data_IF_767888420740
#
_entry.id   IF_767888420740
#
_cell.length_a   1.000
_cell.length_b   1.000
_cell.length_c   1.000
_cell.angle_alpha   90.00
_cell.angle_beta   90.00
_cell.angle_gamma   90.00
#
_symmetry.space_group_name_H-M   'P 1'
#
loop_
_entity.id
_entity.type
_entity.pdbx_description
1 polymer ?
#
# COMPACT_ATOMS: atom_id res chain seq x y z
N UNK A 1 -3.10 -16.07 11.20
CA UNK A 1 -3.64 -16.02 9.96
C UNK A 1 -4.22 -15.12 9.23
N UNK A 2 -4.37 -13.83 9.43
CA UNK A 2 -5.10 -13.00 8.89
C UNK A 2 -4.04 -12.13 8.02
N UNK A 3 -2.29 -12.42 8.57
CA UNK A 3 -1.69 -11.38 8.00
C UNK A 3 -1.21 -12.69 6.53
N UNK A 4 -1.33 -14.06 6.77
CA UNK A 4 -0.83 -15.06 5.61
C UNK A 4 -1.87 -14.30 4.61
N UNK A 5 -3.52 -14.54 4.74
CA UNK A 5 -4.20 -14.24 3.83
C UNK A 5 -4.07 -13.36 2.79
N UNK A 6 -3.84 -12.00 3.09
CA UNK A 6 -3.47 -10.44 2.96
C UNK A 6 -2.44 -10.63 1.96
N UNK A 7 -0.96 -11.73 2.47
CA UNK A 7 0.21 -11.70 1.91
C UNK A 7 -0.04 -12.68 0.70
N UNK A 8 -0.95 -13.92 0.74
CA UNK A 8 -1.67 -14.81 -0.07
C UNK A 8 -2.28 -14.19 -1.55
N UNK A 9 -3.39 -13.48 -1.15
CA UNK A 9 -4.12 -12.47 -1.89
C UNK A 9 -3.36 -11.53 -2.85
N UNK A 10 -1.99 -10.81 -2.21
CA UNK A 10 -0.86 -9.60 -3.56
C UNK A 10 -0.35 -10.95 -4.30
N UNK A 11 0.24 -11.56 -3.51
CA UNK A 11 0.75 -12.62 -4.40
C UNK A 11 0.11 -13.48 -5.60
N UNK A 12 -1.16 -13.43 -4.75
CA UNK A 12 -2.08 -14.24 -6.02
C UNK A 12 -1.56 -13.28 -7.64
N UNK A 13 -2.68 -11.90 -6.89
CA UNK A 13 -2.35 -10.89 -8.27
C UNK A 13 -0.79 -10.92 -8.79
N UNK A 14 0.03 -10.77 -8.37
CA UNK A 14 1.25 -10.48 -9.24
C UNK A 14 1.51 -12.20 -9.63
N UNK A 15 1.25 -12.92 -9.14
CA UNK A 15 1.43 -14.39 -10.34
C UNK A 15 0.45 -14.43 -11.61
N UNK A 16 -0.64 -13.86 -11.08
CA UNK A 16 -1.79 -13.56 -12.42
C UNK A 16 -0.72 -13.00 -13.38
N UNK A 17 -0.45 -11.81 -12.67
CA UNK A 17 -0.15 -10.84 -13.88
C UNK A 17 1.18 -10.89 -14.21
N UNK A 18 2.49 -12.03 -13.85
CA UNK A 18 3.45 -12.22 -14.32
C UNK A 18 4.03 -13.27 -15.24
N UNK A 19 2.54 -14.43 -15.10
CA UNK A 19 2.07 -15.24 -15.49
C UNK A 19 1.91 -14.68 -17.25
N UNK A 20 0.51 -14.70 -16.68
CA UNK A 20 -0.23 -14.19 -17.84
C UNK A 20 -0.21 -12.83 -18.84
N UNK A 21 0.69 -11.40 -18.27
CA UNK A 21 0.90 -10.55 -19.16
C UNK A 21 2.46 -10.01 -19.25
N UNK A 22 3.49 -10.52 -18.24
CA UNK A 22 4.59 -10.29 -18.13
C UNK A 22 5.07 -11.85 -19.02
N UNK A 23 4.91 -12.93 -18.96
CA UNK A 23 5.06 -14.38 -19.31
C UNK A 23 5.61 -15.62 -18.99
N UNK A 24 6.08 -14.60 -17.29
CA UNK A 24 7.49 -15.68 -16.84
C UNK A 24 6.98 -15.61 -15.33
N UNK A 25 6.74 -16.69 -14.68
CA UNK A 25 5.94 -16.79 -13.43
C UNK A 25 7.35 -16.46 -12.39
N UNK A 26 8.38 -16.70 -12.90
CA UNK A 26 10.08 -16.13 -12.05
C UNK A 26 9.71 -15.12 -11.90
N UNK A 27 9.38 -13.95 -12.60
CA UNK A 27 9.67 -12.59 -12.24
C UNK A 27 9.03 -12.51 -11.25
N UNK A 28 8.08 -13.13 -10.61
CA UNK A 28 7.24 -12.57 -9.02
C UNK A 28 8.18 -12.67 -8.15
N UNK A 29 9.21 -13.87 -7.98
CA UNK A 29 10.19 -13.88 -6.87
C UNK A 29 11.36 -12.65 -7.02
N UNK A 30 11.49 -12.50 -8.30
CA UNK A 30 12.47 -10.79 -8.31
C UNK A 30 11.61 -9.85 -8.44
N UNK A 31 10.51 -9.31 -8.89
CA UNK A 31 10.16 -8.15 -8.15
C UNK A 31 10.15 -8.22 -6.93
N UNK A 32 9.28 -9.23 -6.26
CA UNK A 32 9.41 -9.28 -4.64
C UNK A 32 10.90 -8.67 -3.91
N UNK A 33 11.56 -9.69 -4.26
CA UNK A 33 12.59 -9.84 -3.68
C UNK A 33 13.27 -8.53 -3.61
N UNK A 34 13.13 -7.77 -5.31
CA UNK A 34 13.87 -6.20 -4.91
C UNK A 34 12.73 -4.88 -4.19
N UNK A 35 11.69 -5.08 -4.63
CA UNK A 35 10.45 -4.75 -3.68
C UNK A 35 10.88 -4.33 -2.24
N UNK A 36 10.91 -5.73 -1.54
CA UNK A 36 11.00 -6.13 -0.35
C UNK A 36 12.50 -5.16 0.43
N UNK A 37 13.62 -6.00 -0.66
CA UNK A 37 15.07 -4.99 -0.15
C UNK A 37 15.04 -3.77 -0.17
N UNK A 38 14.45 -3.05 -1.11
CA UNK A 38 14.31 -1.63 -1.34
C UNK A 38 13.57 -0.80 -0.11
N UNK A 39 12.21 -1.34 -0.10
CA UNK A 39 11.83 -1.14 1.05
C UNK A 39 12.36 -1.11 2.60
N UNK A 40 13.17 -2.06 2.66
CA UNK A 40 13.80 -2.20 3.80
C UNK A 40 14.92 -1.31 4.03
N UNK A 41 15.66 -1.05 2.94
CA UNK A 41 16.45 0.22 2.99
C UNK A 41 16.05 1.42 3.30
N UNK A 42 14.34 1.73 2.71
CA UNK A 42 14.07 2.80 2.60
C UNK A 42 13.65 3.62 4.07
N UNK A 43 13.05 2.53 4.67
CA UNK A 43 13.46 2.43 5.80
C UNK A 43 13.89 3.38 7.13
N UNK A 44 15.21 3.24 6.79
CA UNK A 44 16.24 3.64 7.97
C UNK A 44 16.27 5.00 7.39
N UNK A 45 15.75 5.62 6.30
CA UNK A 45 15.69 6.79 5.64
C UNK A 45 14.30 7.74 5.96
N UNK A 46 13.46 7.47 6.64
CA UNK A 46 12.33 7.30 6.29
C UNK A 46 12.03 8.45 7.69
N UNK A 47 12.68 8.06 9.37
CA UNK A 47 12.77 8.81 10.24
C UNK A 47 13.08 10.36 9.81
N UNK A 48 14.30 10.35 8.67
CA UNK A 48 15.20 11.44 8.86
C UNK A 48 13.91 12.34 7.35
N UNK A 49 13.00 12.07 6.77
CA UNK A 49 12.48 12.42 5.94
C UNK A 49 11.29 13.11 6.90
N UNK A 50 11.03 12.30 7.27
CA UNK A 50 9.62 12.67 8.41
C UNK A 50 10.28 13.72 9.13
N UNK A 51 11.00 13.88 9.74
CA UNK A 51 11.41 14.88 10.53
C UNK A 51 11.59 16.37 10.00
N UNK A 52 11.80 16.28 8.26
CA UNK A 52 11.71 17.20 7.49
C UNK A 52 10.84 17.61 7.16
N UNK A 53 10.09 16.99 6.73
CA UNK A 53 8.59 17.25 5.74
C UNK A 53 7.48 16.88 6.38
N UNK A 54 7.44 16.20 7.35
CA UNK A 54 6.26 16.02 8.14
C UNK A 54 5.77 14.35 7.83
N UNK A 55 5.14 13.93 8.76
CA UNK A 55 4.50 12.60 8.35
C UNK A 55 3.41 12.74 7.22
N UNK A 56 2.85 13.54 7.33
CA UNK A 56 1.62 14.18 5.92
C UNK A 56 2.08 13.83 4.85
N UNK A 57 3.24 14.53 4.41
CA UNK A 57 3.71 15.02 3.40
C UNK A 57 4.22 13.53 2.82
N UNK A 58 5.40 12.92 3.97
CA UNK A 58 5.98 11.41 3.24
C UNK A 58 4.97 10.49 2.93
N UNK A 59 4.22 10.03 3.39
CA UNK A 59 3.15 9.52 3.74
C UNK A 59 2.38 9.70 2.04
N UNK A 60 1.99 10.66 1.33
CA UNK A 60 1.39 10.95 0.44
C UNK A 60 2.76 11.08 -0.83
N UNK A 61 3.85 11.18 -0.11
CA UNK A 61 4.62 10.82 -1.18
C UNK A 61 5.24 9.38 -1.46
N UNK A 62 5.01 9.12 -0.47
CA UNK A 62 4.86 7.36 -0.75
C UNK A 62 3.85 6.45 -1.86
N UNK A 63 2.65 7.33 -1.47
CA UNK A 63 1.03 7.10 -2.46
C UNK A 63 1.44 7.66 -3.97
N UNK A 64 2.07 8.77 -3.96
CA UNK A 64 2.34 9.16 -5.54
C UNK A 64 3.40 8.17 -6.22
N UNK A 65 4.75 7.76 -5.22
CA UNK A 65 5.80 7.16 -6.21
C UNK A 65 5.00 5.25 -5.83
N UNK A 66 3.98 5.37 -5.38
CA UNK A 66 3.51 4.04 -5.49
C UNK A 66 2.78 4.06 -7.31
N UNK A 67 1.91 4.68 -7.06
CA UNK A 67 1.21 5.35 -8.52
C UNK A 67 1.89 5.39 -9.94
N UNK A 68 3.05 6.01 -9.49
CA UNK A 68 4.02 5.99 -10.42
C UNK A 68 4.53 4.43 -10.94
N UNK A 69 5.38 3.83 -9.77
CA UNK A 69 5.38 2.92 -10.13
C UNK A 69 5.06 1.45 -10.99
N UNK A 70 3.26 1.85 -10.68
CA UNK A 70 2.45 0.96 -11.16
C UNK A 70 1.62 1.42 -12.59
N UNK A 71 2.35 2.78 -13.02
CA UNK A 71 2.44 3.19 -14.55
C UNK A 71 3.26 2.95 -15.03
N UNK A 72 4.15 2.80 -14.12
CA UNK A 72 5.64 2.20 -15.15
C UNK A 72 5.56 0.99 -15.46
N UNK A 73 5.03 0.31 -14.71
CA UNK A 73 5.21 -1.70 -14.86
C UNK A 73 4.05 -1.55 -15.58
N UNK A 74 2.61 -0.98 -15.57
CA UNK A 74 1.81 -1.47 -17.08
C UNK A 74 2.70 -1.05 -18.73
N UNK A 75 3.01 -0.07 -18.13
CA UNK A 75 3.67 0.13 -19.85
C UNK A 75 5.23 -0.85 -19.99
N UNK A 76 5.21 -1.90 -18.58
CA UNK A 76 6.61 -2.22 -18.93
C UNK A 76 6.72 -3.56 -20.30
N UNK A 77 5.47 -3.74 -20.44
CA UNK A 77 5.36 -4.87 -21.98
C UNK A 77 6.08 -6.19 -21.83
N UNK A 78 6.95 -6.56 -20.33
CA UNK A 78 7.43 -7.68 -20.14
C UNK A 78 9.19 -7.16 -20.30
N UNK A 79 9.37 -5.78 -20.29
CA UNK A 79 10.99 -5.59 -20.18
C UNK A 79 11.35 -5.50 -19.28
N UNK A 80 12.78 -6.26 -18.85
CA UNK A 80 13.19 -6.87 -17.33
C UNK A 80 13.77 -5.30 -16.88
N UNK A 81 14.31 -4.35 -17.36
CA UNK A 81 15.03 -2.99 -16.74
C UNK A 81 13.72 -2.20 -16.05
N UNK A 82 12.23 -2.21 -16.83
CA UNK A 82 11.58 -1.72 -16.86
C UNK A 82 10.63 -1.85 -15.75
N UNK A 83 10.73 -3.23 -15.50
CA UNK A 83 9.93 -4.21 -14.27
C UNK A 83 10.77 -3.65 -12.85
N UNK A 84 12.42 -3.58 -12.67
CA UNK A 84 13.27 -3.53 -11.97
C UNK A 84 13.12 -2.19 -11.53
N UNK A 85 13.01 -1.14 -12.52
CA UNK A 85 12.47 0.36 -12.09
C UNK A 85 11.68 0.36 -11.35
N UNK A 86 10.20 0.03 -12.04
CA UNK A 86 8.98 -0.12 -11.18
C UNK A 86 9.20 -0.72 -9.94
N UNK A 87 9.71 -1.73 -9.54
CA UNK A 87 10.22 -2.16 -8.26
C UNK A 87 10.85 -1.89 -6.83
N UNK A 88 12.00 -0.71 -7.70
CA UNK A 88 12.26 0.03 -6.75
C UNK A 88 11.51 1.54 -6.56
N UNK A 89 10.97 2.24 -7.55
CA UNK A 89 9.87 3.21 -6.85
C UNK A 89 8.89 2.57 -6.11
N UNK A 90 8.48 1.27 -6.07
CA UNK A 90 7.37 0.63 -5.19
C UNK A 90 7.90 0.82 -3.91
N UNK A 91 8.83 0.07 -4.17
CA UNK A 91 9.78 -0.41 -2.43
C UNK A 91 9.54 0.96 -1.64
N UNK A 92 10.31 2.17 -2.43
CA UNK A 92 10.52 3.61 -1.76
C UNK A 92 9.13 3.72 -1.35
N UNK A 93 8.10 3.68 -2.52
CA UNK A 93 7.12 4.19 -2.29
C UNK A 93 6.68 3.50 -0.65
N UNK A 94 6.10 2.27 -1.10
CA UNK A 94 5.87 1.68 -0.03
C UNK A 94 6.44 1.57 1.66
N UNK A 95 7.57 2.18 1.72
CA UNK A 95 8.66 2.03 2.87
C UNK A 95 7.92 3.47 3.53
N UNK A 96 7.67 4.61 2.12
CA UNK A 96 7.25 6.16 3.02
C UNK A 96 6.16 5.45 3.26
N UNK A 97 4.86 5.06 3.08
CA UNK A 97 3.83 4.52 3.42
C UNK A 97 3.34 4.06 4.79
N UNK A 98 3.87 2.78 4.44
CA UNK A 98 4.20 1.80 5.85
C UNK A 98 4.28 2.52 7.26
N UNK A 99 6.05 3.15 7.10
CA UNK A 99 6.50 3.41 7.96
C UNK A 99 6.15 4.63 9.09
N UNK A 100 5.43 5.57 8.18
CA UNK A 100 4.30 6.92 8.36
C UNK A 100 3.06 6.07 9.02
N UNK A 101 2.23 5.32 8.59
CA UNK A 101 1.06 4.78 8.59
C UNK A 101 1.19 4.75 10.02
N UNK A 102 1.48 4.00 10.52
CA UNK A 102 1.73 3.46 12.29
C UNK A 102 1.99 4.78 13.10
N UNK A 103 2.94 5.54 12.24
CA UNK A 103 3.09 6.69 13.39
C UNK A 103 2.09 8.02 13.40
N UNK A 104 1.13 7.72 12.35
CA UNK A 104 -0.02 8.67 12.59
C UNK A 104 -1.54 8.11 13.27
N UNK A 105 -1.12 6.95 12.91
CA UNK A 105 -2.12 6.15 14.15
C UNK A 105 -1.63 6.19 15.66
N UNK A 106 -0.84 6.14 16.06
CA UNK A 106 0.11 6.36 17.18
C UNK A 106 -0.69 8.36 17.56
N UNK A 107 -0.16 9.27 16.54
CA UNK A 107 -0.25 10.57 16.79
C UNK A 107 -1.89 10.59 17.03
N UNK A 108 -2.46 9.96 16.42
CA UNK A 108 -4.57 9.61 16.71
C UNK A 108 -4.67 9.29 18.05
N UNK A 109 -4.19 8.41 18.51
CA UNK A 109 -4.16 7.56 20.16
C UNK A 109 -4.20 9.16 21.12
N UNK A 110 -3.09 9.72 20.83
CA UNK A 110 -2.30 11.04 21.58
C UNK A 110 -3.54 12.18 21.39
N UNK A 111 -3.53 12.54 20.36
CA UNK A 111 -4.94 13.55 19.79
C UNK A 111 -6.29 13.29 20.65
N UNK A 112 -6.36 11.43 20.83
CA UNK A 112 -7.63 11.49 21.13
C UNK A 112 -7.46 11.49 23.00
N UNK A 113 -6.01 11.35 23.68
CA UNK A 113 -6.13 11.53 24.78
C UNK A 113 -6.22 12.92 25.41
N UNK A 114 -5.59 13.42 24.36
CA UNK A 114 -5.61 15.35 24.77
C UNK A 114 -7.13 15.69 25.05
N UNK A 115 -7.89 15.15 23.59
CA UNK A 115 -9.02 15.92 23.65
C UNK A 115 -10.17 15.33 24.56
N UNK A 116 -10.42 14.20 25.14
CA UNK A 116 -10.85 13.53 26.26
C UNK A 116 -10.99 13.05 26.91
N UNK A 117 -9.43 13.37 27.46
CA UNK A 117 -8.49 12.85 28.84
C UNK A 117 -8.58 11.47 29.26
N UNK A 118 -9.32 10.53 28.08
CA UNK A 118 -8.70 8.87 28.31
C UNK A 118 -8.29 8.53 26.78
N UNK A 119 -7.03 7.54 27.06
CA UNK A 119 -6.10 6.72 26.45
C UNK A 119 -6.53 5.84 26.02
N UNK A 120 -7.17 5.87 24.43
CA UNK A 120 -8.41 4.40 23.87
C UNK A 120 -7.25 3.93 22.95
N UNK A 121 -6.15 3.33 23.30
CA UNK A 121 -4.97 3.09 22.52
C UNK A 121 -5.82 1.47 21.82
N UNK A 122 -6.28 0.80 22.77
CA UNK A 122 -7.21 -0.33 22.48
C UNK A 122 -7.92 -0.41 21.76
N UNK A 123 -8.95 0.74 21.78
CA UNK A 123 -9.92 0.55 20.80
C UNK A 123 -9.52 1.10 19.20
N UNK A 124 -8.55 1.87 19.20
CA UNK A 124 -7.87 2.78 17.53
C UNK A 124 -7.34 1.42 16.48
N UNK A 125 -6.04 0.66 17.84
CA UNK A 125 -5.61 -0.22 17.20
C UNK A 125 -6.81 -1.20 16.67
N UNK A 126 -7.59 -1.56 17.44
CA UNK A 126 -9.09 -2.67 17.09
C UNK A 126 -9.60 -2.41 15.73
N UNK A 127 -9.72 -0.75 15.77
CA UNK A 127 -10.39 -0.12 14.75
C UNK A 127 -9.81 -0.13 13.40
N UNK A 128 -8.35 -0.14 13.79
CA UNK A 128 -7.33 -0.19 12.41
C UNK A 128 -7.30 -2.01 11.85
N UNK A 129 -7.60 -2.53 12.93
CA UNK A 129 -7.12 -4.35 12.87
C UNK A 129 -8.51 -4.48 12.36
N UNK A 130 -9.26 -3.90 12.52
CA UNK A 130 -10.78 -4.60 11.64
C UNK A 130 -11.28 -3.88 10.43
N UNK A 131 -10.72 -2.50 10.20
CA UNK A 131 -10.44 -1.92 8.65
C UNK A 131 -9.39 -2.77 7.48
N UNK A 132 -8.32 -3.23 7.95
CA UNK A 132 -7.21 -3.98 7.48
C UNK A 132 -8.02 -5.32 6.92
N UNK A 133 -8.92 -6.07 8.10
CA UNK A 133 -9.68 -7.74 7.68
C UNK A 133 -10.49 -7.12 6.70
N UNK A 134 -11.33 -6.50 7.22
CA UNK A 134 -12.50 -5.97 6.18
C UNK A 134 -11.71 -5.76 4.80
N UNK A 135 -10.92 -4.78 4.39
CA UNK A 135 -10.08 -4.28 3.03
C UNK A 135 -9.54 -5.66 2.24
N UNK A 136 -9.02 -6.15 3.17
CA UNK A 136 -8.69 -7.76 2.58
C UNK A 136 -9.54 -8.66 1.82
N UNK A 137 -10.68 -8.61 2.52
CA UNK A 137 -11.67 -9.68 2.59
C UNK A 137 -12.79 -9.23 1.08
N UNK A 138 -12.36 -7.59 0.75
CA UNK A 138 -13.35 -7.09 0.09
C UNK A 138 -12.56 -6.98 -0.96
N UNK A 139 -10.99 -6.74 -1.07
CA UNK A 139 -10.30 -7.13 -2.31
C UNK A 139 -10.00 -8.24 -2.65
N UNK A 140 -10.58 -9.23 -1.98
CA UNK A 140 -10.03 -10.52 -2.33
C UNK A 140 -11.63 -10.98 -2.90
N UNK A 141 -12.43 -10.66 -2.64
CA UNK A 141 -13.61 -11.22 -3.55
C UNK A 141 -13.64 -10.56 -4.58
N UNK A 142 -13.24 -9.10 -4.57
CA UNK A 142 -13.25 -8.24 -5.82
C UNK A 142 -12.59 -9.18 -7.01
N UNK A 143 -11.65 -9.61 -6.63
CA UNK A 143 -10.39 -9.88 -7.62
C UNK A 143 -10.92 -11.10 -8.39
N UNK A 144 -11.58 -11.83 -7.36
CA UNK A 144 -12.50 -13.58 -7.42
C UNK A 144 -13.77 -12.85 -8.95
N UNK A 145 -14.33 -11.97 -8.86
CA UNK A 145 -15.42 -11.45 -9.05
C UNK A 145 -14.90 -10.74 -10.40
N UNK A 146 -14.21 -9.75 -10.68
CA UNK A 146 -13.23 -9.00 -11.42
C UNK A 146 -12.89 -10.26 -12.60
N UNK A 147 -11.91 -10.91 -12.33
CA UNK A 147 -11.57 -12.30 -13.05
C UNK A 147 -12.90 -13.63 -13.61
N UNK A 148 -13.78 -13.75 -12.98
CA UNK A 148 -14.57 -14.27 -13.47
C UNK A 148 -15.41 -13.81 -14.42
N UNK A 149 -15.91 -12.53 -14.36
CA UNK A 149 -17.00 -11.39 -15.74
C UNK A 149 -15.97 -11.36 -16.51
N UNK A 150 -14.60 -11.13 -16.01
CA UNK A 150 -13.68 -11.33 -17.34
C UNK A 150 -12.98 -12.49 -18.27
N UNK A 151 -14.10 -13.51 -17.98
CA UNK A 151 -13.70 -14.77 -18.52
C UNK A 151 -12.29 -16.07 -18.33
N UNK A 152 -11.68 -14.75 -17.13
CA UNK A 152 -10.15 -16.05 -16.70
C UNK A 152 -10.22 -17.61 -16.69
N UNK A 153 -9.58 -18.10 -17.17
CA UNK A 153 -9.73 -19.67 -16.81
C UNK A 153 -8.45 -20.17 -16.36
N UNK A 154 -8.32 -20.49 -15.66
CA UNK A 154 -7.46 -21.25 -14.55
C UNK A 154 -6.65 -22.59 -15.86
N UNK A 155 -4.99 -21.78 -15.45
CA UNK A 155 -4.64 -23.22 -16.61
C UNK A 155 -4.78 -23.33 -18.00
N UNK A 156 -5.84 -22.41 -18.70
CA UNK A 156 -5.69 -22.03 -20.07
C UNK A 156 -4.37 -21.71 -21.02
N UNK A 157 -3.95 -22.67 -22.06
CA UNK A 157 -2.84 -22.05 -22.49
C UNK A 157 -2.80 -20.74 -23.00
N UNK A 158 -3.69 -20.08 -23.42
CA UNK A 158 -3.46 -18.51 -23.77
C UNK A 158 -4.89 -17.91 -22.99
N UNK A 159 -4.73 -16.63 -22.62
CA UNK A 159 -6.22 -15.67 -22.04
C UNK A 159 -6.96 -15.17 -23.33
N UNK A 160 -7.98 -14.82 -22.77
CA UNK A 160 -8.58 -14.10 -23.44
C UNK A 160 -8.19 -12.67 -23.62
N UNK A 161 -8.44 -11.68 -24.43
CA UNK A 161 -7.98 -10.13 -24.56
C UNK A 161 -8.90 -9.35 -23.25
N UNK A 162 -9.90 -9.99 -22.86
CA UNK A 162 -11.05 -9.53 -21.84
C UNK A 162 -10.37 -10.80 -20.56
N UNK A 163 -10.01 -11.24 -20.38
CA UNK A 163 -9.26 -11.72 -19.04
C UNK A 163 -8.04 -11.49 -19.02
N UNK A 164 -7.60 -10.76 -19.70
CA UNK A 164 -5.95 -10.32 -19.88
C UNK A 164 -6.35 -8.16 -19.33
N UNK A 165 -7.46 -8.04 -19.59
CA UNK A 165 -7.62 -6.60 -19.04
C UNK A 165 -8.48 -6.75 -17.92
N UNK A 166 -8.81 -7.28 -17.18
CA UNK A 166 -9.10 -7.71 -16.02
C UNK A 166 -7.45 -8.38 -14.79
N UNK A 167 -7.07 -8.98 -15.36
CA UNK A 167 -5.98 -9.12 -14.48
C UNK A 167 -5.25 -7.35 -14.70
N UNK A 168 -4.95 -7.33 -15.62
CA UNK A 168 -4.55 -5.15 -15.21
C UNK A 168 -5.54 -4.30 -14.49
N UNK A 169 -7.15 -4.91 -14.55
CA UNK A 169 -7.63 -3.67 -13.64
C UNK A 169 -7.38 -3.76 -12.34
N UNK A 170 -7.28 -5.66 -11.96
CA UNK A 170 -7.10 -5.87 -10.46
C UNK A 170 -5.56 -5.44 -10.05
N UNK A 171 -4.86 -5.46 -10.98
CA UNK A 171 -3.29 -5.22 -9.97
C UNK A 171 -2.73 -4.26 -10.38
N UNK A 172 -3.65 -3.19 -11.40
CA UNK A 172 -2.55 -1.48 -11.72
C UNK A 172 -3.72 -0.49 -11.42
N UNK A 173 -5.31 -0.94 -12.20
CA UNK A 173 -6.41 0.18 -11.87
C UNK A 173 -6.82 0.44 -10.48
N UNK A 174 -6.95 -0.94 -9.88
CA UNK A 174 -7.33 -0.38 -8.70
C UNK A 174 -6.52 -0.26 -7.52
N UNK A 175 -5.64 -0.17 -7.29
CA UNK A 175 -4.53 -0.18 -6.38
C UNK A 175 -4.30 1.77 -6.48
N UNK A 176 -4.04 1.28 -7.78
CA UNK A 176 -4.20 3.37 -8.58
C UNK A 176 -5.19 4.31 -7.74
N UNK A 177 -6.46 3.88 -7.63
CA UNK A 177 -7.75 4.46 -7.76
C UNK A 177 -7.95 4.50 -5.92
N UNK A 178 -7.52 3.53 -5.45
CA UNK A 178 -6.87 3.90 -3.75
C UNK A 178 -6.18 4.38 -3.35
N UNK A 179 -4.83 4.63 -3.95
CA UNK A 179 -4.19 5.39 -3.69
C UNK A 179 -4.42 6.88 -4.31
N UNK A 180 -5.07 7.08 -5.09
CA UNK A 180 -5.72 8.48 -5.58
C UNK A 180 -6.50 8.35 -4.52
N UNK A 181 -7.73 7.74 -4.23
CA UNK A 181 -8.38 8.28 -2.33
C UNK A 181 -7.54 8.41 -1.42
N UNK A 182 -6.44 8.00 -1.08
CA UNK A 182 -5.39 7.87 -0.56
C UNK A 182 -4.66 9.71 0.28
N UNK A 183 -4.58 9.66 -1.38
CA UNK A 183 -3.84 11.38 -1.62
C UNK A 183 -5.19 12.67 -1.11
N UNK A 184 -6.86 11.63 -1.67
CA UNK A 184 -7.34 13.25 -1.18
C UNK A 184 -7.75 13.15 0.24
N UNK A 185 -7.83 11.86 0.67
CA UNK A 185 -7.97 12.09 2.07
C UNK A 185 -6.44 12.52 2.86
N UNK A 186 -5.20 12.43 2.17
CA UNK A 186 -4.50 12.89 3.08
C UNK A 186 -4.58 14.61 2.95
N UNK A 187 -5.23 15.24 1.86
CA UNK A 187 -5.43 16.41 2.29
C UNK A 187 -6.12 17.12 3.55
N UNK A 188 -6.97 16.36 4.11
CA UNK A 188 -7.94 16.51 5.36
C UNK A 188 -7.00 16.48 6.78
N UNK A 189 -6.35 15.53 6.36
CA UNK A 189 -5.20 15.48 7.88
C UNK A 189 -4.58 16.55 7.93
N UNK A 190 -4.44 17.10 9.47
CA UNK A 190 -3.73 18.59 9.54
C UNK A 190 -3.17 18.15 10.96
N UNK A 191 -3.37 17.08 11.76
CA UNK A 191 -2.70 17.02 13.06
C UNK A 191 -0.82 17.21 13.40
N UNK A 192 -0.20 17.10 11.88
CA UNK A 192 1.17 17.20 11.88
C UNK A 192 1.07 18.60 12.18
N UNK A 193 0.68 19.65 12.25
CA UNK A 193 0.91 20.97 12.48
C UNK A 193 0.98 21.43 13.90
N UNK A 194 -0.36 20.48 14.37
CA UNK A 194 -0.46 20.74 15.91
C UNK A 194 -0.07 19.67 17.17
N UNK A 195 0.43 18.78 16.18
CA UNK A 195 0.85 17.21 16.73
C UNK A 195 2.09 17.88 18.33
N UNK A 196 2.84 18.80 17.81
CA UNK A 196 3.56 19.32 19.11
C UNK A 196 3.30 19.89 20.60
N UNK A 197 2.34 20.93 19.61
CA UNK A 197 1.49 21.49 21.15
C UNK A 197 1.16 20.49 22.07
N UNK A 198 0.37 19.49 21.34
CA UNK A 198 -0.69 18.62 21.64
C UNK A 198 0.51 17.85 22.81
N UNK A 199 1.55 17.50 22.26
CA UNK A 199 2.30 16.56 23.13
C UNK A 199 3.10 17.49 24.41
N UNK A 200 2.97 19.03 24.19
CA UNK A 200 3.90 19.93 25.08
C UNK A 200 2.78 19.79 26.17
N UNK A 201 1.56 19.93 25.48
CA UNK A 201 -0.22 19.67 26.71
C UNK A 201 -0.08 18.64 27.58
N UNK A 202 -0.09 17.52 26.69
CA UNK A 202 -0.28 16.58 27.59
C UNK A 202 0.77 15.96 29.01
N UNK A 203 2.08 15.99 28.15
CA UNK A 203 3.44 16.47 29.22
C UNK A 203 2.63 16.80 30.63
N UNK A 204 2.24 18.14 30.07
CA UNK A 204 2.40 18.98 31.24
C UNK A 204 1.12 18.37 32.21
N UNK A 205 -0.13 17.62 32.09
CA UNK A 205 -1.10 16.99 32.85
C UNK A 205 -0.40 16.14 33.71
N UNK A 206 0.27 15.74 33.15
CA UNK A 206 1.55 14.46 34.07
C UNK A 206 2.22 14.44 34.87
#
# INVERSE_FOLDING_TARGET
>A
QGVSSAASDVYKRQVYYAKDILGDKNLVSTINGIFNIVQILGMFFIAMLVKKFGKRNVFSLGLILDIIGMLVLNFSGGFMPIIVVSSVIRGIGNACGGATMWAMVSDTIDYGEWKTGYRTEGLVNSACSFGYKIGNGIGSALLGVILEVGGYVGNAAAQTASALTSIKICFVWIPIAVYVCGLIIMKFYHLDKEFDGILADLKARK
#
